data_IF_836624750579
#
_entry.id   IF_836624750579
#
_cell.length_a   1.000
_cell.length_b   1.000
_cell.length_c   1.000
_cell.angle_alpha   90.00
_cell.angle_beta   90.00
_cell.angle_gamma   90.00
#
_symmetry.space_group_name_H-M   'P 1'
#
loop_
_entity.id
_entity.type
_entity.pdbx_description
1 polymer ?
#
# COMPACT_ATOMS: atom_id res chain seq x y z
N UNK A 1 -18.99 -6.03 -14.58
CA UNK A 1 -17.77 -4.98 -14.64
C UNK A 1 -16.65 -5.54 -14.38
N UNK A 2 -15.39 -5.30 -14.94
CA UNK A 2 -14.49 -6.42 -15.36
C UNK A 2 -13.59 -6.59 -14.08
N UNK A 3 -12.90 -7.66 -13.94
CA UNK A 3 -11.69 -7.96 -12.87
C UNK A 3 -10.35 -8.08 -13.89
N UNK A 4 -10.50 -6.61 -14.15
CA UNK A 4 -9.21 -6.18 -14.77
C UNK A 4 -8.64 -4.97 -14.22
N UNK A 5 -7.56 -4.67 -13.18
CA UNK A 5 -6.48 -4.44 -13.97
C UNK A 5 -5.34 -4.63 -12.87
N UNK A 6 -5.42 -6.06 -11.97
CA UNK A 6 -4.67 -6.14 -10.42
C UNK A 6 -3.04 -5.67 -10.65
N UNK A 7 -2.38 -6.57 -12.52
CA UNK A 7 -1.22 -6.13 -13.22
C UNK A 7 -1.10 -4.31 -13.26
N UNK A 8 -1.85 -3.41 -13.33
CA UNK A 8 -1.94 -2.59 -13.60
C UNK A 8 -1.45 -1.67 -12.61
N UNK A 9 -2.30 -1.89 -11.68
CA UNK A 9 -1.70 -1.51 -10.29
C UNK A 9 -0.22 -1.84 -9.41
N UNK A 10 0.01 -3.37 -10.11
CA UNK A 10 1.27 -3.33 -9.71
C UNK A 10 2.19 -2.46 -10.97
N UNK A 11 2.10 -2.37 -12.14
CA UNK A 11 2.68 -1.73 -12.44
C UNK A 11 2.45 0.01 -12.45
N UNK A 12 1.72 0.34 -11.95
CA UNK A 12 2.12 1.68 -11.43
C UNK A 12 2.43 1.67 -10.10
N UNK A 13 2.30 0.91 -9.26
CA UNK A 13 3.43 0.43 -7.93
C UNK A 13 4.89 0.52 -8.12
N UNK A 14 5.18 -0.42 -9.86
CA UNK A 14 6.55 -0.61 -9.98
C UNK A 14 7.25 1.08 -10.58
N UNK A 15 6.50 1.51 -11.45
CA UNK A 15 6.92 2.95 -12.15
C UNK A 15 6.84 3.55 -10.86
N UNK A 16 6.11 4.05 -9.55
CA UNK A 16 5.89 5.03 -8.43
C UNK A 16 7.52 4.40 -7.80
N UNK A 17 7.73 3.39 -7.71
CA UNK A 17 8.94 2.94 -7.08
C UNK A 17 10.03 3.03 -7.27
N UNK A 18 10.01 2.85 -9.08
CA UNK A 18 11.37 3.26 -9.92
C UNK A 18 11.61 4.60 -9.82
N UNK A 19 10.82 5.40 -9.82
CA UNK A 19 11.13 6.90 -9.62
C UNK A 19 11.94 7.49 -8.61
N UNK A 20 11.50 6.42 -7.46
CA UNK A 20 12.22 6.79 -5.96
C UNK A 20 13.29 6.71 -5.86
N UNK A 21 13.35 5.68 -6.38
CA UNK A 21 14.99 4.54 -6.27
C UNK A 21 15.87 5.47 -7.55
N UNK A 22 15.26 5.64 -8.09
CA UNK A 22 16.17 6.25 -9.46
C UNK A 22 16.54 7.72 -9.26
N UNK A 23 15.60 8.51 -8.31
CA UNK A 23 16.10 9.81 -7.67
C UNK A 23 17.21 9.84 -6.40
N UNK A 24 16.76 8.74 -5.42
CA UNK A 24 17.93 8.19 -4.09
C UNK A 24 19.29 8.13 -5.04
N UNK A 25 19.41 7.45 -5.86
CA UNK A 25 20.47 7.19 -6.91
C UNK A 25 21.18 7.83 -7.74
N UNK A 26 20.31 8.88 -8.17
CA UNK A 26 20.83 10.26 -8.81
C UNK A 26 21.57 10.85 -7.21
N UNK A 27 21.10 11.03 -6.25
CA UNK A 27 21.26 12.07 -5.12
C UNK A 27 22.20 11.34 -4.51
N UNK A 28 22.54 10.10 -4.43
CA UNK A 28 23.73 9.36 -3.99
C UNK A 28 23.36 8.71 -2.33
N UNK A 29 21.92 8.74 -1.91
CA UNK A 29 21.64 8.15 -0.96
C UNK A 29 21.88 6.98 -0.41
N UNK A 30 22.18 6.39 0.36
CA UNK A 30 23.03 5.15 0.86
C UNK A 30 21.35 4.44 0.59
N UNK A 31 21.11 3.39 -0.37
CA UNK A 31 20.23 2.10 -0.17
C UNK A 31 20.51 1.16 -0.58
N UNK A 32 20.13 -0.20 0.14
CA UNK A 32 19.89 -1.50 -0.11
C UNK A 32 19.19 -1.75 -1.41
N UNK A 33 19.40 -1.98 -2.14
CA UNK A 33 18.56 -2.98 -3.54
C UNK A 33 17.95 -4.17 -3.23
N UNK A 34 18.51 -4.67 -2.53
CA UNK A 34 17.67 -6.27 -2.06
C UNK A 34 16.69 -5.78 -0.94
N UNK A 35 16.76 -4.85 -0.48
CA UNK A 35 16.36 -4.49 1.16
C UNK A 35 14.95 -3.58 0.46
N UNK A 36 14.95 -2.96 -0.68
CA UNK A 36 14.07 -2.00 -1.85
C UNK A 36 13.27 -3.22 -2.74
N UNK A 37 13.96 -4.13 -3.07
CA UNK A 37 12.80 -5.75 -3.02
C UNK A 37 12.23 -6.33 -2.75
N UNK A 38 12.76 -6.49 -1.26
CA UNK A 38 11.62 -7.18 -0.09
C UNK A 38 11.09 -6.23 0.20
N UNK A 39 10.90 -4.77 0.54
CA UNK A 39 10.27 -3.67 0.53
C UNK A 39 9.12 -3.63 -0.11
N UNK A 40 9.11 -3.69 -1.42
CA UNK A 40 8.16 -3.95 -2.26
C UNK A 40 7.56 -4.91 -2.23
N UNK A 41 7.48 -6.10 -2.18
CA UNK A 41 6.83 -7.37 -2.04
C UNK A 41 6.29 -7.32 -0.41
N UNK A 42 6.54 -6.79 0.36
CA UNK A 42 6.03 -6.64 1.64
C UNK A 42 4.89 -5.97 1.61
N UNK A 43 5.07 -4.32 1.07
CA UNK A 43 4.54 -3.80 0.49
C UNK A 43 2.92 -4.51 -0.10
N UNK A 44 3.34 -4.88 -1.05
CA UNK A 44 1.94 -5.85 -1.61
C UNK A 44 1.14 -6.90 -0.18
N UNK A 45 1.90 -7.72 -0.46
CA UNK A 45 1.43 -9.05 0.96
C UNK A 45 1.12 -7.99 2.50
N UNK A 46 1.51 -6.89 2.94
CA UNK A 46 0.81 -6.21 3.77
C UNK A 46 -0.43 -5.47 3.44
N UNK A 47 -0.78 -5.23 2.05
CA UNK A 47 -2.05 -4.85 1.77
C UNK A 47 -3.32 -5.55 1.94
N UNK A 48 -3.18 -6.86 1.51
CA UNK A 48 -3.92 -8.41 1.66
C UNK A 48 -3.91 -8.42 2.70
N UNK A 49 -3.06 -8.44 4.01
CA UNK A 49 -3.34 -8.40 5.33
C UNK A 49 -4.44 -7.43 5.67
N UNK A 50 -3.94 -6.11 5.23
CA UNK A 50 -4.41 -4.87 6.01
C UNK A 50 -6.12 -5.05 5.23
N UNK A 51 -6.43 -5.28 4.30
CA UNK A 51 -7.49 -5.82 3.93
C UNK A 51 -8.56 -6.90 4.59
N UNK A 52 -8.11 -7.82 5.06
CA UNK A 52 -8.41 -9.13 5.30
C UNK A 52 -8.44 -8.93 6.97
N UNK A 53 -7.49 -8.24 7.81
CA UNK A 53 -7.47 -8.18 9.11
C UNK A 53 -7.68 -7.40 9.67
N UNK A 54 -7.89 -5.55 9.40
CA UNK A 54 -8.03 -5.07 10.17
C UNK A 54 -9.82 -4.52 10.06
N UNK A 55 -10.64 -4.00 10.84
CA UNK A 55 -11.94 -4.10 11.11
C UNK A 55 -12.18 -2.38 11.07
N UNK A 56 -10.88 -2.04 11.07
CA UNK A 56 -10.85 -0.60 10.94
C UNK A 56 -10.84 -0.03 9.39
N UNK A 57 -10.63 -0.52 8.19
CA UNK A 57 -10.45 -0.42 6.96
C UNK A 57 -11.67 -1.27 6.28
N UNK A 58 -11.73 -2.37 6.73
CA UNK A 58 -13.21 -3.14 6.33
C UNK A 58 -14.37 -2.02 6.19
N UNK A 59 -14.44 -1.44 6.71
CA UNK A 59 -15.74 -0.26 6.30
C UNK A 59 -15.23 1.03 5.15
N UNK A 60 -13.51 1.03 4.73
CA UNK A 60 -13.61 1.94 3.79
C UNK A 60 -12.87 1.65 2.55
N UNK A 61 -12.95 -0.26 3.07
CA UNK A 61 -12.67 -1.27 1.44
C UNK A 61 -14.30 -1.83 1.30
N UNK A 62 -15.00 -1.87 0.14
CA UNK A 62 -16.54 -2.00 0.31
C UNK A 62 -16.09 -3.93 0.05
N UNK A 63 -16.53 -4.87 1.15
CA UNK A 63 -16.47 -6.38 1.26
C UNK A 63 -18.17 -6.72 0.18
N UNK A 64 -17.40 -7.01 -1.36
CA UNK A 64 -18.23 -7.12 -2.01
C UNK A 64 -18.98 -8.51 -1.62
N UNK A 65 -18.71 -9.49 -0.87
CA UNK A 65 -19.68 -10.51 -0.42
C UNK A 65 -20.65 -9.95 0.48
N UNK A 66 -20.73 -9.17 1.00
CA UNK A 66 -21.86 -8.76 1.40
C UNK A 66 -22.87 -7.66 1.14
N UNK A 67 -22.32 -7.27 -0.20
CA UNK A 67 -22.76 -6.25 -1.41
C UNK A 67 -24.16 -7.59 -1.72
N UNK A 68 -24.18 -9.01 -1.73
CA UNK A 68 -25.27 -9.70 -2.27
C UNK A 68 -26.00 -10.18 -1.65
N UNK A 69 -26.20 -9.85 -0.34
CA UNK A 69 -27.43 -10.57 0.24
C UNK A 69 -27.88 -9.13 1.42
N UNK A 70 -27.07 -8.12 1.12
CA UNK A 70 -27.73 -7.18 2.36
C UNK A 70 -27.71 -5.72 1.43
N UNK A 71 -28.98 -5.58 1.65
CA UNK A 71 -29.89 -4.27 1.28
C UNK A 71 -29.43 -3.20 2.57
N UNK A 72 -28.17 -2.88 2.63
CA UNK A 72 -27.63 -1.86 3.61
C UNK A 72 -28.09 -0.38 2.96
N UNK A 73 -28.09 0.23 3.66
CA UNK A 73 -28.54 1.67 3.13
C UNK A 73 -27.11 1.98 3.45
N UNK A 74 -26.71 2.88 1.90
CA UNK A 74 -25.86 3.63 1.18
C UNK A 74 -25.70 4.60 2.42
N UNK A 75 -25.60 4.71 3.09
CA UNK A 75 -24.59 6.13 3.81
C UNK A 75 -23.71 6.78 3.16
N UNK A 76 -24.47 8.12 2.82
CA UNK A 76 -24.10 8.98 1.66
C UNK A 76 -22.34 8.90 1.77
N UNK A 77 -21.99 8.67 0.91
CA UNK A 77 -21.04 8.06 0.51
C UNK A 77 -19.92 9.45 0.32
N UNK A 78 -18.78 9.64 1.53
CA UNK A 78 -18.09 10.99 1.63
C UNK A 78 -17.14 10.20 0.81
N UNK A 79 -16.87 10.82 -0.77
CA UNK A 79 -15.45 10.77 -1.09
C UNK A 79 -13.79 10.63 -0.53
N UNK A 80 -13.92 12.10 0.53
CA UNK A 80 -13.14 12.15 1.42
C UNK A 80 -12.59 11.25 2.02
N UNK A 81 -13.09 9.99 2.97
CA UNK A 81 -12.87 9.20 4.09
C UNK A 81 -12.31 8.33 3.19
N UNK A 82 -12.70 7.50 1.66
CA UNK A 82 -11.80 6.35 0.61
C UNK A 82 -10.75 6.91 0.46
N UNK A 83 -10.43 8.11 0.78
CA UNK A 83 -8.62 8.64 0.09
C UNK A 83 -8.25 8.43 1.44
N UNK A 84 -8.43 8.58 2.58
CA UNK A 84 -7.84 8.32 3.42
C UNK A 84 -7.50 7.16 4.11
N UNK A 85 -7.89 6.15 3.36
CA UNK A 85 -7.45 4.56 3.77
C UNK A 85 -6.20 4.09 3.33
N UNK A 86 -6.25 4.37 1.87
CA UNK A 86 -4.33 4.82 1.17
C UNK A 86 -3.06 5.28 2.01
N UNK A 87 -3.40 6.69 2.25
CA UNK A 87 -2.99 6.99 2.80
C UNK A 87 -2.00 6.59 4.37
N UNK A 88 -3.27 5.91 5.00
CA UNK A 88 -3.14 5.55 6.40
C UNK A 88 -2.56 4.30 6.44
N UNK A 89 -2.87 3.35 4.90
CA UNK A 89 -2.13 1.78 5.07
C UNK A 89 -0.61 2.06 4.43
N UNK A 90 -0.41 3.06 3.80
CA UNK A 90 1.15 3.36 3.46
C UNK A 90 1.55 4.44 4.56
N UNK A 91 1.68 4.77 5.50
CA UNK A 91 2.08 4.86 6.61
C UNK A 91 2.55 3.88 7.47
N UNK A 92 1.37 3.03 7.62
CA UNK A 92 1.47 1.42 8.56
C UNK A 92 2.51 0.68 7.64
N UNK A 93 2.71 0.69 6.47
CA UNK A 93 3.54 -0.11 6.32
C UNK A 93 4.55 0.77 6.00
N UNK A 94 5.07 1.75 5.80
CA UNK A 94 6.47 2.59 6.41
C UNK A 94 6.31 2.36 7.28
N UNK A 95 6.07 2.29 8.83
CA UNK A 95 6.49 1.84 9.79
C UNK A 95 6.45 0.74 10.82
N UNK A 96 5.64 -0.22 9.97
CA UNK A 96 6.25 -1.34 10.01
C UNK A 96 7.52 -1.97 9.51
N UNK A 97 7.92 -1.88 8.29
CA UNK A 97 8.80 -2.27 7.90
C UNK A 97 9.96 -1.31 8.02
N UNK A 98 10.22 -0.18 8.36
CA UNK A 98 11.14 0.66 9.09
C UNK A 98 11.61 0.11 10.88
N UNK A 99 10.27 -0.30 11.55
CA UNK A 99 10.80 -1.06 12.72
C UNK A 99 11.32 -2.35 12.84
N UNK A 100 10.92 -3.55 11.24
CA UNK A 100 11.57 -4.58 11.41
C UNK A 100 13.29 -3.88 10.65
N UNK A 101 13.38 -3.08 10.19
CA UNK A 101 14.68 -2.83 9.32
C UNK A 101 15.59 -2.11 10.29
N UNK A 102 14.94 -1.24 11.19
CA UNK A 102 15.91 -0.57 12.43
C UNK A 102 16.18 -1.99 13.91
N UNK A 103 15.59 -2.61 13.74
CA UNK A 103 15.40 -4.12 14.91
C UNK A 103 16.71 -4.91 13.87
N UNK A 104 16.74 -4.78 12.89
CA UNK A 104 17.79 -5.41 12.34
C UNK A 104 19.19 -4.89 11.72
N UNK A 105 19.04 -3.96 12.57
CA UNK A 105 20.36 -2.49 12.83
C UNK A 105 20.49 -2.19 10.90
N UNK A 106 20.12 -2.05 10.42
CA UNK A 106 20.34 -0.92 9.00
C UNK A 106 20.08 0.30 9.50
N UNK A 107 21.39 0.79 9.60
CA UNK A 107 21.43 2.63 9.23
C UNK A 107 20.71 3.19 8.27
N UNK A 108 20.64 2.91 7.19
CA UNK A 108 20.29 3.58 6.04
C UNK A 108 18.63 2.57 5.68
N UNK A 109 17.43 3.16 5.51
CA UNK A 109 16.39 2.24 5.45
C UNK A 109 15.50 3.02 4.84
N UNK A 110 15.53 4.49 4.99
CA UNK A 110 14.52 5.56 4.29
C UNK A 110 14.05 5.48 2.96
N UNK A 111 14.80 4.97 2.22
CA UNK A 111 14.45 4.81 0.93
C UNK A 111 13.40 3.39 0.71
N UNK A 112 13.92 2.52 1.81
CA UNK A 112 12.63 1.18 1.41
C UNK A 112 11.46 1.36 2.00
N UNK A 113 11.53 2.22 3.28
CA UNK A 113 10.71 2.71 3.62
C UNK A 113 9.62 3.37 2.79
N UNK A 114 9.85 4.10 2.10
CA UNK A 114 8.99 4.98 0.95
C UNK A 114 8.73 3.95 -0.11
N UNK A 115 9.94 2.75 -0.22
CA UNK A 115 9.37 1.90 -1.36
C UNK A 115 7.69 1.07 -1.20
N UNK A 116 8.03 0.36 0.40
CA UNK A 116 6.87 -0.23 0.84
C UNK A 116 6.09 0.66 0.94
N UNK A 117 5.85 2.11 1.40
CA UNK A 117 4.66 3.05 1.64
C UNK A 117 3.87 3.06 0.21
N UNK A 118 4.41 3.40 -1.11
CA UNK A 118 4.20 3.67 -2.44
C UNK A 118 3.53 2.04 -2.93
N UNK A 119 4.14 1.03 -2.91
CA UNK A 119 3.71 -0.08 -3.08
C UNK A 119 2.02 -0.37 -2.39
N UNK A 120 2.25 -0.57 -1.40
CA UNK A 120 1.27 -0.56 -0.19
C UNK A 120 -0.21 0.67 -0.53
N UNK A 121 0.19 1.89 -0.89
CA UNK A 121 -0.91 3.08 -1.05
C UNK A 121 -1.33 2.84 -2.40
N UNK A 122 -0.26 2.38 -3.31
CA UNK A 122 -1.26 2.17 -4.99
C UNK A 122 -1.96 0.86 -5.26
N UNK A 123 -1.25 -0.25 -4.37
CA UNK A 123 -2.35 -1.52 -3.91
C UNK A 123 -3.53 -1.52 -3.53
N UNK A 124 -3.96 -0.25 -2.40
CA UNK A 124 -5.11 0.15 -1.58
C UNK A 124 -5.85 0.69 -2.45
N UNK A 125 -5.39 1.13 -3.96
CA UNK A 125 -6.52 2.09 -4.78
C UNK A 125 -7.11 1.09 -5.28
N UNK A 126 -6.47 0.10 -5.78
CA UNK A 126 -7.09 -1.67 -6.44
C UNK A 126 -8.29 -1.68 -5.16
N UNK A 127 -8.19 -1.99 -4.07
CA UNK A 127 -9.56 -2.39 -3.14
C UNK A 127 -10.48 -1.18 -2.80
N UNK A 128 -10.27 -0.04 -3.34
CA UNK A 128 -11.06 1.08 -2.57
C UNK A 128 -12.41 1.09 -3.89
N UNK A 129 -14.23 0.72 -3.33
CA UNK A 129 -15.25 1.04 -4.53
C UNK A 129 -14.46 2.82 -4.89
N UNK A 130 -14.97 2.89 -6.51
CA UNK A 130 -14.93 4.23 -6.93
C UNK A 130 -16.51 4.39 -6.83
#
# INVERSE_FOLDING_TARGET
>A
MYRKFYWDYILYALIGCSLLVGYAYIDQEPFNWVAAIFAFIFGILLMTFIMIRLPLFNQYYIHRAQLKHTILKMKAHDHATHRVAPVMASLISAMIFGIILYVLGFESFKVECFVAAIATGVMSFYYAPD
#
